data_IF_054339669251
#
_entry.id   IF_054339669251
#
_cell.length_a   1.000
_cell.length_b   1.000
_cell.length_c   1.000
_cell.angle_alpha   90.00
_cell.angle_beta   90.00
_cell.angle_gamma   90.00
#
_symmetry.space_group_name_H-M   'P 1'
#
loop_
_entity.id
_entity.type
_entity.pdbx_description
1 polymer ?
#
# COMPACT_ATOMS: atom_id res chain seq x y z
N UNK A 1 4.25 -1.26 -5.36
CA UNK A 1 3.45 -0.22 -5.00
C UNK A 1 4.10 0.64 -4.18
N UNK A 2 3.85 1.87 -4.65
CA UNK A 2 4.68 2.91 -4.21
C UNK A 2 3.35 4.48 -4.23
N UNK A 3 3.53 5.39 -3.09
CA UNK A 3 2.92 6.03 -2.98
C UNK A 3 3.13 7.20 -4.13
N UNK A 4 2.41 8.10 -4.90
CA UNK A 4 2.44 8.48 -5.95
C UNK A 4 2.42 10.06 -5.52
N UNK A 5 2.08 10.66 -4.70
CA UNK A 5 2.38 12.02 -4.34
C UNK A 5 3.00 12.28 -3.25
N UNK A 6 3.40 10.71 -2.45
CA UNK A 6 4.40 11.49 -1.27
C UNK A 6 5.57 10.64 -1.27
N UNK A 7 7.14 10.22 -0.26
CA UNK A 7 8.31 9.56 -0.51
C UNK A 7 8.09 8.34 0.39
N UNK A 8 7.70 7.25 0.04
CA UNK A 8 7.74 6.10 0.91
C UNK A 8 8.56 5.00 0.41
N UNK A 9 8.36 4.09 0.87
CA UNK A 9 9.24 2.40 0.39
C UNK A 9 8.33 1.84 -0.54
N UNK A 10 9.06 1.28 -1.53
CA UNK A 10 8.70 0.75 -2.44
C UNK A 10 8.08 -0.80 -1.73
N UNK A 11 6.66 -1.44 -1.57
CA UNK A 11 6.35 -2.28 -1.04
C UNK A 11 5.78 -3.62 -2.47
N UNK A 12 6.31 -4.70 -2.56
CA UNK A 12 6.21 -6.04 -3.58
C UNK A 12 5.41 -6.99 -2.67
N UNK A 13 4.19 -7.05 -3.97
CA UNK A 13 3.42 -8.25 -3.13
C UNK A 13 3.72 -9.89 -4.17
N UNK A 14 3.72 -10.33 -3.64
CA UNK A 14 4.14 -11.83 -3.98
C UNK A 14 3.58 -13.10 -3.75
N UNK A 15 2.45 -13.60 -4.82
CA UNK A 15 2.25 -15.22 -4.36
C UNK A 15 0.77 -14.87 -5.62
N UNK A 16 0.11 -15.78 -5.33
CA UNK A 16 -1.12 -15.78 -6.46
C UNK A 16 -1.78 -14.68 -5.72
N UNK A 17 -2.20 -15.02 -4.42
CA UNK A 17 -3.30 -14.27 -3.93
C UNK A 17 -3.17 -12.83 -4.08
N UNK A 18 -1.88 -12.16 -4.28
CA UNK A 18 -1.50 -10.94 -4.53
C UNK A 18 -2.65 -9.49 -5.04
N UNK A 19 -3.21 -10.19 -5.78
CA UNK A 19 -4.28 -9.16 -6.42
C UNK A 19 -5.26 -9.09 -5.24
N UNK A 20 -5.57 -10.11 -4.79
CA UNK A 20 -6.80 -10.13 -3.55
C UNK A 20 -6.48 -8.56 -2.38
N UNK A 21 -4.62 -8.51 -2.19
CA UNK A 21 -4.45 -8.26 -1.34
C UNK A 21 -3.85 -6.73 -1.43
N UNK A 22 -4.16 -6.21 -2.72
CA UNK A 22 -3.39 -4.67 -3.43
C UNK A 22 -3.61 -4.13 -2.99
N UNK A 23 -5.27 -3.72 -1.97
CA UNK A 23 -5.82 -2.80 -1.06
C UNK A 23 -5.09 -2.46 0.41
N UNK A 24 -5.02 -4.21 0.85
CA UNK A 24 -4.14 -3.87 2.43
C UNK A 24 -2.87 -3.60 2.16
N UNK A 25 -1.93 -3.64 0.87
CA UNK A 25 -1.23 -3.48 0.60
C UNK A 25 -0.50 -1.75 0.71
N UNK A 26 -1.10 -1.37 -0.22
CA UNK A 26 -1.82 -0.24 -0.40
C UNK A 26 -1.64 0.71 1.01
N UNK A 27 -2.65 0.24 2.00
CA UNK A 27 -2.60 1.06 2.93
C UNK A 27 -1.49 0.89 3.92
N UNK A 28 -0.64 -0.09 3.97
CA UNK A 28 0.71 -0.40 4.26
C UNK A 28 1.71 0.02 4.09
N UNK A 29 1.64 0.44 2.62
CA UNK A 29 2.88 1.53 1.88
C UNK A 29 2.53 2.74 2.70
N UNK A 30 1.01 3.29 2.54
CA UNK A 30 1.03 4.42 2.84
C UNK A 30 1.44 5.02 4.57
N UNK A 31 1.32 3.76 5.47
CA UNK A 31 2.20 4.14 6.71
C UNK A 31 3.17 4.22 6.59
N UNK A 32 3.67 3.53 6.05
CA UNK A 32 5.64 3.58 6.15
C UNK A 32 6.01 4.96 5.25
N UNK A 33 5.01 5.50 4.28
CA UNK A 33 5.39 6.89 3.35
C UNK A 33 4.97 7.93 4.37
N UNK A 34 5.68 9.02 3.44
CA UNK A 34 5.43 10.32 4.37
C UNK A 34 3.47 11.04 3.89
N UNK A 35 2.87 10.39 3.84
CA UNK A 35 1.77 10.65 3.29
C UNK A 35 0.66 10.65 4.43
N UNK A 36 0.02 11.37 4.49
CA UNK A 36 -0.63 11.73 5.84
C UNK A 36 -1.82 11.03 6.13
N UNK A 37 -1.21 10.54 7.25
CA UNK A 37 -2.48 8.91 8.15
C UNK A 37 -3.84 9.31 8.08
N UNK A 38 -4.43 10.93 8.21
CA UNK A 38 -5.86 11.18 8.05
C UNK A 38 -6.57 10.81 6.79
N UNK A 39 -6.20 11.21 6.09
CA UNK A 39 -6.81 11.03 4.37
C UNK A 39 -6.31 9.40 3.80
N UNK A 40 -7.23 9.54 2.93
CA UNK A 40 -6.81 8.77 0.99
C UNK A 40 -6.46 9.30 0.81
N UNK A 41 -5.46 8.57 0.56
CA UNK A 41 -3.48 8.74 -0.75
C UNK A 41 -3.37 7.74 -1.88
N UNK A 42 -3.02 8.29 -2.87
CA UNK A 42 -3.22 7.41 -3.92
C UNK A 42 -1.84 6.67 -3.95
N UNK A 43 -1.89 5.28 -4.24
CA UNK A 43 -1.05 4.33 -4.33
C UNK A 43 -1.05 3.90 -5.88
N UNK A 44 0.29 3.76 -6.25
CA UNK A 44 0.51 3.47 -7.78
C UNK A 44 0.98 1.83 -7.68
N UNK A 45 0.35 0.61 -7.96
CA UNK A 45 0.37 -0.26 -8.45
C UNK A 45 0.87 -0.75 -9.48
N UNK A 46 2.36 -0.71 -9.67
CA UNK A 46 3.04 -1.56 -10.53
C UNK A 46 3.12 -3.01 -11.09
N UNK A 47 2.27 -3.35 -11.84
CA UNK A 47 2.31 -4.52 -12.38
C UNK A 47 2.54 -5.09 -13.81
N UNK A 48 4.36 -5.17 -13.94
CA UNK A 48 5.34 -5.01 -15.36
C UNK A 48 4.87 -3.32 -16.03
N UNK A 49 4.38 -3.92 -17.07
CA UNK A 49 3.88 -2.85 -18.17
C UNK A 49 2.57 -2.13 -17.59
N UNK A 50 1.79 -2.68 -17.04
CA UNK A 50 0.25 -2.19 -16.61
C UNK A 50 0.49 -1.35 -14.94
N UNK A 51 0.33 -0.09 -15.21
CA UNK A 51 0.33 0.40 -13.91
C UNK A 51 -1.40 1.04 -13.38
N UNK A 52 -1.64 0.66 -12.30
CA UNK A 52 -2.95 0.83 -11.56
C UNK A 52 -3.04 2.18 -10.46
N UNK A 53 -3.48 2.46 -10.24
CA UNK A 53 -3.96 3.25 -9.09
C UNK A 53 -4.78 3.18 -7.97
N UNK A 54 -4.65 3.29 -6.84
CA UNK A 54 -5.18 2.52 -5.81
C UNK A 54 -5.58 3.62 -4.59
N UNK A 55 -6.85 4.28 -4.27
CA UNK A 55 -6.82 5.08 -3.54
C UNK A 55 -6.76 4.20 -1.79
N UNK A 56 -6.16 4.38 -0.88
CA UNK A 56 -6.21 3.70 0.34
C UNK A 56 -5.88 4.15 1.46
N UNK A 57 -6.52 4.37 2.98
CA UNK A 57 -6.00 5.28 3.86
C UNK A 57 -4.93 3.93 4.42
N UNK A 58 -3.71 5.57 5.16
CA UNK A 58 -2.87 4.68 5.68
C UNK A 58 -3.66 3.55 6.92
N UNK A 59 -3.06 2.39 6.94
CA UNK A 59 -3.80 1.47 8.14
C UNK A 59 -3.17 1.50 9.53
N UNK A 60 -3.61 1.00 10.35
CA UNK A 60 -3.48 1.28 11.76
C UNK A 60 -2.34 0.39 12.33
N UNK A 61 -1.99 0.16 13.23
CA UNK A 61 -0.99 -0.87 14.54
C UNK A 61 -1.72 -2.11 14.33
N UNK A 62 -3.17 -2.27 14.77
CA UNK A 62 -3.89 -2.85 15.11
C UNK A 62 -4.55 -3.47 14.00
N UNK A 63 -4.90 -3.02 12.82
CA UNK A 63 -5.33 -4.21 11.79
C UNK A 63 -4.27 -5.28 10.78
N UNK A 64 -3.52 -4.95 11.56
CA UNK A 64 -1.88 -6.07 11.12
C UNK A 64 -1.04 -6.51 11.76
N UNK A 65 -1.65 -6.19 13.40
CA UNK A 65 -1.16 -6.91 14.25
C UNK A 65 -0.37 -8.69 14.26
N UNK A 66 -1.55 -8.99 13.75
CA UNK A 66 -2.01 -10.28 13.25
C UNK A 66 -0.96 -11.29 12.28
N UNK A 67 0.05 -10.46 11.54
CA UNK A 67 0.73 -10.60 10.50
C UNK A 67 1.90 -9.85 11.12
N UNK A 68 2.72 -9.29 12.09
CA UNK A 68 3.35 -9.42 12.62
C UNK A 68 4.56 -10.91 13.33
N UNK A 69 5.48 -11.18 12.63
CA UNK A 69 6.67 -12.25 12.48
C UNK A 69 7.53 -11.86 13.51
#
# INVERSE_FOLDING_TARGET
>A
LEAKDHVGPTSILRGKTAKEHTNFASSVTLRYSDAPKNQSETVLVKNGEVSEEISAKSIEEEDYIKFRI
#
